data_IF_924753866294
#
_entry.id   IF_924753866294
#
_cell.length_a   1.000
_cell.length_b   1.000
_cell.length_c   1.000
_cell.angle_alpha   90.00
_cell.angle_beta   90.00
_cell.angle_gamma   90.00
#
_symmetry.space_group_name_H-M   'P 1'
#
loop_
_entity.id
_entity.type
_entity.pdbx_description
1 polymer ?
#
# COMPACT_ATOMS: atom_id res chain seq x y z
N UNK A 1 -0.04 22.16 -17.54
CA UNK A 1 1.04 20.53 -17.97
C UNK A 1 0.20 19.15 -17.35
N UNK A 2 -0.27 18.06 -18.19
CA UNK A 2 -1.19 17.28 -17.54
C UNK A 2 -0.15 16.31 -16.64
N UNK A 3 -0.30 16.30 -15.72
CA UNK A 3 1.05 15.53 -14.40
C UNK A 3 0.97 13.84 -14.83
N UNK A 4 2.47 13.86 -14.63
CA UNK A 4 3.01 12.46 -15.37
C UNK A 4 3.77 11.47 -14.41
N UNK A 5 3.62 10.07 -14.50
CA UNK A 5 3.75 9.03 -14.33
C UNK A 5 5.46 9.08 -14.38
N UNK A 6 6.54 9.58 -14.77
CA UNK A 6 7.91 9.36 -14.51
C UNK A 6 8.48 9.45 -13.34
N UNK A 7 8.34 10.20 -12.20
CA UNK A 7 8.98 10.64 -11.13
C UNK A 7 7.60 9.59 -10.12
N UNK A 8 8.17 9.31 -8.95
CA UNK A 8 7.16 8.32 -7.97
C UNK A 8 5.89 9.91 -7.53
N UNK A 9 6.49 11.06 -7.25
CA UNK A 9 6.13 12.46 -6.92
C UNK A 9 4.91 13.41 -7.44
N UNK A 10 5.80 12.62 -8.71
CA UNK A 10 4.14 13.16 -9.94
C UNK A 10 3.22 12.62 -9.90
N UNK A 11 3.20 11.24 -9.76
CA UNK A 11 1.79 10.41 -10.00
C UNK A 11 0.90 10.27 -9.28
N UNK A 12 1.20 10.92 -7.47
CA UNK A 12 0.51 11.29 -6.05
C UNK A 12 -0.35 9.53 -5.96
N UNK A 13 0.22 8.52 -6.01
CA UNK A 13 0.03 7.57 -5.87
C UNK A 13 -0.87 7.16 -4.74
N UNK A 14 -1.79 7.90 -4.17
CA UNK A 14 -2.65 7.49 -3.55
C UNK A 14 -3.49 6.73 -2.40
N UNK A 15 -3.22 5.72 -1.46
CA UNK A 15 -3.68 4.84 -1.04
C UNK A 15 -3.29 3.44 -2.43
N UNK A 16 -2.12 3.69 -2.83
CA UNK A 16 -2.17 2.59 -3.74
C UNK A 16 -0.62 2.07 -3.96
N UNK A 17 -0.60 0.40 -4.69
CA UNK A 17 0.85 -0.18 -5.17
C UNK A 17 0.93 0.73 -6.38
N UNK A 18 2.38 1.19 -6.31
CA UNK A 18 2.78 1.56 -7.94
C UNK A 18 4.11 0.94 -7.73
N UNK A 19 4.20 0.40 -9.29
CA UNK A 19 5.77 -0.11 -9.67
C UNK A 19 6.45 0.44 -10.50
N UNK A 20 7.65 0.06 -10.65
CA UNK A 20 8.15 0.79 -11.54
C UNK A 20 9.72 -0.62 -12.48
N UNK A 21 9.82 -0.42 -13.58
CA UNK A 21 11.05 -1.96 -13.79
C UNK A 21 12.69 -0.76 -13.97
N UNK A 22 12.64 0.67 -13.93
CA UNK A 22 13.74 0.98 -14.22
C UNK A 22 14.09 2.60 -12.85
N UNK A 23 12.77 2.28 -11.85
CA UNK A 23 12.96 3.22 -10.98
C UNK A 23 11.68 4.94 -11.58
N UNK A 24 11.47 4.95 -12.58
CA UNK A 24 10.75 5.77 -13.59
C UNK A 24 9.33 5.28 -14.06
N UNK A 25 8.44 5.59 -14.48
CA UNK A 25 7.36 5.13 -15.17
C UNK A 25 6.38 4.13 -14.17
N UNK A 26 5.78 4.98 -13.37
CA UNK A 26 5.57 3.97 -12.04
C UNK A 26 3.93 3.72 -12.25
N UNK A 27 3.33 2.53 -12.41
CA UNK A 27 2.56 1.84 -12.84
C UNK A 27 1.62 1.10 -11.57
N UNK A 28 0.61 2.03 -11.20
CA UNK A 28 -0.94 1.60 -10.27
C UNK A 28 -1.34 0.79 -10.66
N UNK A 29 -2.34 0.23 -10.25
CA UNK A 29 -3.93 -0.80 -10.59
C UNK A 29 -4.28 0.08 -12.19
N UNK A 30 -4.74 -0.74 -12.92
CA UNK A 30 -5.29 0.03 -13.61
C UNK A 30 -7.07 -0.76 -13.73
N UNK A 31 -7.26 -2.12 -14.20
CA UNK A 31 -8.08 -3.08 -13.91
C UNK A 31 -7.71 -4.07 -13.82
N UNK A 32 -8.46 -4.72 -12.70
CA UNK A 32 -8.64 -6.11 -12.08
C UNK A 32 -9.16 -7.27 -13.27
N UNK A 33 -8.17 -7.85 -13.45
CA UNK A 33 -8.55 -9.23 -14.31
C UNK A 33 -9.38 -9.98 -13.32
N UNK A 34 -9.19 -10.24 -12.70
CA UNK A 34 -10.38 -10.69 -11.27
C UNK A 34 -10.34 -9.86 -10.06
N UNK A 35 -11.71 -9.81 -9.24
CA UNK A 35 -11.84 -9.66 -7.98
C UNK A 35 -12.90 -10.10 -7.64
N UNK A 36 -12.97 -10.39 -5.93
CA UNK A 36 -13.66 -10.82 -5.00
C UNK A 36 -13.72 -9.80 -3.69
N UNK A 37 -15.19 -9.77 -3.52
CA UNK A 37 -15.44 -9.00 -2.30
C UNK A 37 -15.98 -9.88 -1.25
N UNK A 38 -14.64 -10.53 -0.14
CA UNK A 38 -15.73 -11.31 0.95
C UNK A 38 -15.94 -10.45 2.30
N UNK A 39 -16.87 -10.93 3.22
CA UNK A 39 -16.73 -10.27 4.04
C UNK A 39 -16.11 -9.77 4.94
N UNK A 40 -14.64 -10.49 5.16
CA UNK A 40 -13.81 -9.82 5.92
C UNK A 40 -12.66 -8.98 5.18
N UNK A 41 -12.49 -9.13 4.07
CA UNK A 41 -11.68 -8.82 3.07
C UNK A 41 -12.19 -8.62 1.04
N UNK A 42 -10.88 -8.02 0.70
CA UNK A 42 -11.25 -7.72 -0.42
C UNK A 42 -10.14 -8.05 -1.34
N UNK A 43 -9.91 -8.61 -2.81
CA UNK A 43 -8.99 -9.65 -3.82
C UNK A 43 -9.22 -8.84 -4.87
N UNK A 44 -7.93 -8.39 -5.48
CA UNK A 44 -7.48 -7.92 -6.38
C UNK A 44 -6.91 -8.95 -7.11
N UNK A 45 -6.77 -9.08 -8.58
CA UNK A 45 -5.83 -10.19 -9.48
C UNK A 45 -5.71 -9.06 -10.67
N UNK A 46 -4.16 -8.33 -11.01
CA UNK A 46 -4.32 -7.47 -11.71
C UNK A 46 -2.32 -7.86 -12.18
N UNK A 47 -2.51 -6.56 -13.75
CA UNK A 47 -1.24 -6.97 -14.05
C UNK A 47 -0.78 -5.16 -14.33
N UNK A 48 0.13 -4.70 -14.01
CA UNK A 48 0.68 -3.57 -14.70
C UNK A 48 1.62 -3.46 -16.22
N UNK A 49 1.91 -5.03 -16.51
CA UNK A 49 2.31 -5.27 -17.23
C UNK A 49 2.34 -6.86 -17.70
N UNK A 50 2.37 -7.42 -19.05
CA UNK A 50 1.86 -8.91 -19.30
C UNK A 50 2.93 -9.69 -18.37
N UNK A 51 4.06 -9.37 -18.72
CA UNK A 51 4.99 -9.99 -17.55
C UNK A 51 4.75 -10.26 -15.61
N UNK A 52 4.15 -9.11 -15.32
CA UNK A 52 3.91 -8.91 -13.53
C UNK A 52 2.42 -9.60 -13.44
N UNK A 53 2.71 -10.13 -12.41
CA UNK A 53 1.17 -10.94 -11.98
C UNK A 53 0.94 -10.14 -10.47
N UNK A 54 -0.16 -9.64 -9.67
CA UNK A 54 -0.06 -9.14 -8.55
C UNK A 54 -1.52 -9.76 -8.35
N UNK A 55 -1.56 -10.20 -6.87
CA UNK A 55 -2.43 -10.92 -6.08
C UNK A 55 -2.16 -9.48 -5.04
N UNK A 56 -3.47 -8.33 -4.83
CA UNK A 56 -3.80 -7.49 -3.82
C UNK A 56 -4.51 -7.98 -2.59
N UNK A 57 -4.69 -8.08 -1.28
CA UNK A 57 -5.32 -8.40 -0.32
C UNK A 57 -5.92 -7.45 0.51
N UNK A 58 -6.67 -6.85 0.39
CA UNK A 58 -7.06 -6.23 1.56
C UNK A 58 -8.01 -6.05 2.64
N UNK A 59 -7.22 -6.47 3.76
CA UNK A 59 -7.98 -6.85 5.08
C UNK A 59 -8.52 -5.39 5.41
N UNK A 60 -9.66 -5.04 5.75
CA UNK A 60 -10.22 -3.70 6.26
C UNK A 60 -10.25 -4.13 7.71
N UNK A 61 -10.45 -3.21 8.39
CA UNK A 61 -9.90 -3.21 9.97
C UNK A 61 -10.89 -2.21 10.49
N UNK A 62 -11.12 -1.45 11.72
CA UNK A 62 -11.55 -0.62 12.40
C UNK A 62 -11.35 1.06 12.10
N UNK A 63 -9.68 1.00 12.39
CA UNK A 63 -9.22 2.61 12.07
C UNK A 63 -7.86 2.22 10.84
N UNK A 64 -7.79 1.32 10.55
CA UNK A 64 -6.51 0.48 9.32
C UNK A 64 -7.27 -0.05 8.52
N UNK A 65 -6.03 -0.62 7.53
CA UNK A 65 -6.43 -1.60 6.84
C UNK A 65 -5.05 -2.54 6.66
N UNK A 66 -4.69 -3.62 6.51
CA UNK A 66 -3.46 -4.56 6.06
C UNK A 66 -3.89 -4.64 4.38
N UNK A 67 -2.49 -4.29 3.72
CA UNK A 67 -2.61 -5.06 2.74
C UNK A 67 -1.14 -5.74 2.52
N UNK A 68 -1.86 -6.88 1.50
CA UNK A 68 -0.98 -7.87 1.07
C UNK A 68 -1.07 -8.19 -0.35
N UNK A 69 0.31 -8.27 -1.00
CA UNK A 69 0.83 -8.18 -2.30
C UNK A 69 1.52 -8.90 -2.64
N UNK A 70 1.26 -10.20 -3.26
CA UNK A 70 1.68 -11.25 -3.96
C UNK A 70 1.99 -11.01 -5.11
N UNK A 71 3.24 -10.58 -5.52
CA UNK A 71 3.86 -10.44 -6.74
C UNK A 71 4.58 -11.35 -7.24
N UNK A 72 4.39 -11.91 -8.59
CA UNK A 72 5.13 -12.32 -9.55
C UNK A 72 5.54 -11.91 -10.79
N UNK A 73 6.69 -11.89 -10.81
CA UNK A 73 7.94 -11.09 -12.53
C UNK A 73 8.90 -11.50 -12.79
N UNK A 74 9.44 -11.38 -13.84
CA UNK A 74 10.62 -11.91 -14.49
C UNK A 74 11.49 -11.01 -14.42
N UNK A 75 11.49 -9.77 -14.27
CA UNK A 75 12.83 -8.64 -14.16
C UNK A 75 12.23 -8.33 -12.65
N UNK A 76 13.49 -6.95 -12.55
CA UNK A 76 13.75 -6.45 -11.26
C UNK A 76 12.31 -5.78 -11.23
N UNK A 77 11.49 -5.57 -9.84
CA UNK A 77 10.86 -4.08 -9.93
C UNK A 77 11.14 -3.17 -8.46
N UNK A 78 11.09 -1.85 -8.74
CA UNK A 78 10.76 -1.30 -8.09
C UNK A 78 9.56 -0.57 -7.05
N UNK A 79 8.82 -1.16 -6.12
CA UNK A 79 7.59 -1.22 -5.44
C UNK A 79 7.56 0.49 -4.59
N UNK A 80 6.43 1.05 -4.29
CA UNK A 80 6.54 2.13 -3.49
C UNK A 80 4.61 1.61 -3.02
N UNK A 81 4.43 1.08 -1.99
CA UNK A 81 2.66 1.59 -1.51
C UNK A 81 2.54 2.33 -0.82
N UNK A 82 1.81 3.18 -1.38
CA UNK A 82 1.53 4.84 -0.87
C UNK A 82 0.41 4.62 0.19
N UNK A 83 0.16 5.34 1.52
CA UNK A 83 -0.43 5.51 2.53
C UNK A 83 -1.55 6.86 1.83
N UNK A 84 -1.90 7.53 2.83
CA UNK A 84 -3.29 8.51 2.63
C UNK A 84 -2.24 9.86 2.25
N UNK A 85 -2.20 10.75 1.29
CA UNK A 85 -2.27 11.74 0.91
C UNK A 85 -2.95 12.99 2.35
N UNK A 86 -2.01 13.74 2.98
CA UNK A 86 -2.52 14.41 3.79
C UNK A 86 -1.69 15.65 3.22
N UNK A 87 -2.64 17.00 4.34
CA UNK A 87 -2.46 18.71 3.72
C UNK A 87 -0.72 18.68 4.15
N UNK A 88 0.10 19.60 3.38
CA UNK A 88 1.30 19.58 3.66
C UNK A 88 1.03 20.66 4.49
N UNK A 89 1.58 20.68 5.79
CA UNK A 89 1.79 22.10 6.88
C UNK A 89 3.25 21.90 7.01
N UNK A 90 3.69 22.91 7.78
CA UNK A 90 4.82 23.43 8.70
C UNK A 90 5.47 22.01 9.29
N UNK A 91 4.84 21.32 10.15
CA UNK A 91 5.40 20.18 11.32
C UNK A 91 5.89 19.76 9.90
N UNK A 92 6.94 18.85 10.28
CA UNK A 92 7.88 18.09 9.74
C UNK A 92 7.45 16.64 9.78
N UNK A 93 6.84 15.86 8.24
CA UNK A 93 6.90 14.44 8.87
C UNK A 93 7.13 13.67 9.18
N UNK A 94 7.46 12.70 9.97
CA UNK A 94 8.27 11.34 10.66
C UNK A 94 8.50 9.93 9.74
N UNK A 95 9.67 9.60 9.64
CA UNK A 95 10.00 8.48 8.77
C UNK A 95 10.97 8.00 9.55
N UNK A 96 10.41 7.10 10.20
CA UNK A 96 11.59 5.91 11.04
C UNK A 96 10.88 4.55 11.24
N UNK A 97 12.52 3.31 10.85
CA UNK A 97 11.94 2.35 11.44
C UNK A 97 11.07 1.65 10.87
N UNK A 98 10.65 1.93 9.78
CA UNK A 98 9.75 1.72 8.44
C UNK A 98 8.16 1.55 8.67
N UNK A 99 8.19 3.21 9.44
CA UNK A 99 6.90 3.71 9.62
C UNK A 99 7.16 4.96 9.12
N UNK A 100 5.75 5.68 8.42
CA UNK A 100 6.06 6.77 7.75
C UNK A 100 4.76 7.34 8.07
N UNK A 101 4.69 8.40 8.50
CA UNK A 101 3.72 9.57 9.11
C UNK A 101 3.55 10.48 8.86
N UNK A 102 2.17 11.82 8.41
CA UNK A 102 1.89 13.17 8.20
C UNK A 102 0.71 13.11 9.26
N UNK A 103 0.81 14.17 10.18
CA UNK A 103 0.18 15.05 10.78
C UNK A 103 -0.71 16.31 10.12
N UNK A 104 -1.37 16.40 10.07
CA UNK A 104 -2.43 17.51 9.88
C UNK A 104 -3.72 18.27 10.95
N UNK A 105 -4.00 19.14 10.56
CA UNK A 105 -5.35 19.75 11.34
C UNK A 105 -6.21 18.59 10.69
N UNK A 106 -6.16 18.01 9.65
CA UNK A 106 -7.55 17.16 10.02
C UNK A 106 -7.50 15.78 10.09
N UNK A 107 -5.87 15.41 10.57
CA UNK A 107 -5.97 13.92 10.92
C UNK A 107 -4.58 13.43 10.58
N UNK A 108 -4.54 11.84 11.01
CA UNK A 108 -2.93 11.59 10.59
C UNK A 108 -3.08 10.41 9.56
N UNK A 109 -2.21 10.75 8.75
CA UNK A 109 -1.89 9.49 7.61
C UNK A 109 -0.92 8.60 8.44
N UNK A 110 -0.59 7.45 8.34
CA UNK A 110 0.34 6.81 8.57
C UNK A 110 0.52 5.28 7.47
N UNK A 111 1.51 4.82 7.32
CA UNK A 111 1.78 3.39 6.82
C UNK A 111 2.75 3.03 7.18
N UNK A 112 3.09 1.59 7.92
CA UNK A 112 4.25 0.96 8.17
C UNK A 112 4.28 -0.40 7.32
N UNK A 113 5.30 -0.70 6.58
CA UNK A 113 5.62 -1.66 6.31
C UNK A 113 6.32 -3.05 6.63
N UNK A 114 5.37 -4.25 6.85
CA UNK A 114 5.87 -5.18 7.84
C UNK A 114 6.17 -6.50 7.37
N UNK A 115 6.63 -6.41 5.84
CA UNK A 115 7.33 -7.55 5.56
C UNK A 115 7.65 -7.07 3.78
N UNK A 116 9.14 -7.11 3.62
CA UNK A 116 9.72 -7.16 2.21
C UNK A 116 9.91 -5.89 1.96
N UNK A 117 9.31 -4.94 3.01
CA UNK A 117 9.37 -3.64 2.37
C UNK A 117 11.41 -2.99 3.29
N UNK A 118 12.02 -2.41 2.47
CA UNK A 118 13.37 -1.66 3.02
C UNK A 118 13.11 -0.70 3.68
N UNK A 119 12.37 0.62 3.08
CA UNK A 119 12.21 2.17 3.80
C UNK A 119 10.86 2.25 3.60
N UNK A 120 10.42 3.19 4.58
CA UNK A 120 9.51 4.11 4.90
C UNK A 120 9.99 5.34 4.62
N UNK A 121 9.42 6.38 3.61
CA UNK A 121 9.46 7.58 2.97
C UNK A 121 8.05 8.39 2.97
N UNK A 122 8.57 10.12 3.18
CA UNK A 122 7.27 10.95 2.88
C UNK A 122 7.91 11.56 1.36
N UNK A 123 7.04 11.62 0.69
CA UNK A 123 7.59 12.43 -0.46
C UNK A 123 6.40 13.71 -1.10
N UNK A 124 6.39 14.77 -1.11
CA UNK A 124 5.62 16.13 -1.53
C UNK A 124 5.06 16.00 -2.71
N UNK A 125 3.90 15.44 -3.15
CA UNK A 125 3.66 15.58 -4.22
C UNK A 125 3.30 16.67 -5.44
N UNK A 126 3.76 16.58 -6.06
CA UNK A 126 3.33 18.17 -7.24
C UNK A 126 1.82 18.54 -6.55
N UNK A 127 1.99 20.11 -6.67
CA UNK A 127 1.06 21.19 -6.34
C UNK A 127 -0.19 20.65 -7.37
N UNK A 128 -1.13 20.83 -6.64
CA UNK A 128 -2.87 20.59 -7.06
C UNK A 128 -2.70 19.30 -7.86
N UNK A 129 -1.94 18.00 -7.16
CA UNK A 129 -2.80 16.89 -7.31
C UNK A 129 -3.42 15.66 -6.75
N UNK A 130 -4.34 17.04 -5.42
CA UNK A 130 -5.34 16.53 -4.70
C UNK A 130 -6.37 17.90 -4.69
N UNK A 131 -7.23 17.15 -4.76
CA UNK A 131 -8.79 18.15 -4.98
C UNK A 131 -8.97 19.22 -4.10
N UNK A 132 -8.85 18.94 -3.14
CA UNK A 132 -9.30 19.57 -1.98
C UNK A 132 -8.00 20.50 -1.39
N UNK A 133 -6.83 20.05 -1.31
CA UNK A 133 -5.54 21.00 -0.97
C UNK A 133 -4.10 20.65 -2.18
N UNK A 134 -3.83 22.07 -2.08
CA UNK A 134 -2.97 22.27 -3.30
C UNK A 134 -1.67 21.73 -3.00
N UNK A 135 -1.24 21.72 -2.08
CA UNK A 135 0.13 21.05 -1.25
C UNK A 135 -0.22 19.98 -0.69
N UNK A 136 -0.10 18.78 -0.61
CA UNK A 136 0.00 17.54 0.06
C UNK A 136 1.47 16.26 0.17
N UNK A 137 1.33 16.06 1.39
CA UNK A 137 2.66 15.24 1.71
C UNK A 137 1.75 14.10 1.58
N UNK A 138 2.48 12.92 0.86
CA UNK A 138 1.93 11.41 1.23
C UNK A 138 3.38 10.19 1.72
N UNK A 139 3.01 9.57 2.95
CA UNK A 139 3.40 8.72 3.39
C UNK A 139 3.40 7.46 2.51
N UNK A 140 4.71 6.88 2.55
CA UNK A 140 4.90 5.47 1.55
C UNK A 140 6.24 4.75 1.97
N UNK A 141 6.19 3.39 1.48
CA UNK A 141 7.01 2.29 1.76
C UNK A 141 7.44 1.88 0.47
N UNK A 142 8.88 1.47 0.31
CA UNK A 142 9.60 1.29 -1.00
C UNK A 142 9.84 0.09 -0.70
N UNK A 143 10.41 -0.92 -1.76
CA UNK A 143 10.86 -2.34 -1.83
C UNK A 143 11.37 -2.52 -3.37
N UNK A 144 12.91 -3.26 -2.91
CA UNK A 144 13.03 -3.65 -4.54
C UNK A 144 12.64 -5.18 -4.24
N UNK A 145 12.13 -5.38 -5.36
CA UNK A 145 11.39 -6.91 -5.97
C UNK A 145 12.61 -7.87 -7.09
N UNK A 146 13.50 -8.61 -6.41
CA UNK A 146 14.11 -9.85 -7.64
C UNK A 146 12.89 -10.57 -8.31
N UNK A 147 13.70 -10.95 -9.69
CA UNK A 147 12.73 -11.79 -10.68
C UNK A 147 12.07 -13.42 -9.65
N UNK A 148 10.84 -13.44 -9.82
CA UNK A 148 10.23 -14.60 -9.11
C UNK A 148 9.27 -14.19 -8.61
N UNK A 149 8.57 -14.61 -7.03
CA UNK A 149 7.91 -14.74 -6.15
C UNK A 149 8.51 -13.64 -4.86
N UNK A 150 7.34 -12.68 -4.45
CA UNK A 150 7.42 -11.88 -3.53
C UNK A 150 6.43 -11.51 -2.81
N UNK A 151 6.25 -11.68 -1.29
CA UNK A 151 5.00 -10.94 -0.92
C UNK A 151 5.21 -9.19 -0.12
N UNK A 152 4.61 -8.86 -0.57
CA UNK A 152 4.53 -7.59 0.18
C UNK A 152 3.57 -7.54 1.41
N UNK A 153 4.09 -7.06 2.45
CA UNK A 153 2.62 -6.52 3.61
C UNK A 153 2.72 -5.34 4.14
N UNK A 154 1.79 -4.25 4.00
CA UNK A 154 1.71 -3.31 4.89
C UNK A 154 0.60 -2.97 5.74
N UNK A 155 0.50 -1.80 6.72
CA UNK A 155 -0.51 -1.72 7.14
C UNK A 155 -0.76 0.02 7.23
N UNK A 156 -1.80 0.33 6.93
CA UNK A 156 -2.01 1.75 6.34
C UNK A 156 -3.05 2.37 7.53
N UNK A 157 -3.09 3.51 7.94
CA UNK A 157 -4.02 3.90 8.20
C UNK A 157 -4.35 5.37 7.99
N UNK A 158 -5.70 5.65 8.36
CA UNK A 158 -5.92 7.26 8.62
C UNK A 158 -6.86 7.61 9.26
N UNK A 159 -6.27 8.41 10.55
CA UNK A 159 -7.17 8.59 11.38
C UNK A 159 -7.74 10.06 11.80
N UNK A 160 -8.92 10.29 11.90
CA UNK A 160 -9.04 11.62 12.19
C UNK A 160 -8.70 12.52 13.64
N UNK A 161 -8.81 14.13 13.91
CA UNK A 161 -7.78 14.23 14.66
C UNK A 161 -7.75 13.72 16.07
N UNK A 162 -9.01 13.20 16.71
CA UNK A 162 -9.29 12.13 17.78
C UNK A 162 -9.59 10.99 17.96
N UNK A 163 -8.98 10.50 16.90
CA UNK A 163 -9.42 9.25 16.92
C UNK A 163 -7.55 8.71 17.08
N UNK A 164 -7.53 7.24 17.46
CA UNK A 164 -6.04 6.29 18.37
C UNK A 164 -6.95 5.14 17.19
N UNK A 165 -5.35 5.17 16.51
CA UNK A 165 -4.85 3.81 15.71
C UNK A 165 -4.96 2.66 17.13
N UNK A 166 -6.32 1.94 16.99
CA UNK A 166 -5.72 0.38 17.75
C UNK A 166 -4.82 -0.58 16.92
N UNK A 167 -3.97 -0.53 17.45
CA UNK A 167 -3.11 -1.80 16.64
C UNK A 167 -3.56 -2.91 16.49
N UNK A 168 -3.35 -3.23 15.42
CA UNK A 168 -4.02 -4.80 15.22
C UNK A 168 -2.22 -5.54 15.44
N UNK A 169 -2.35 -7.18 16.35
CA UNK A 169 -1.64 -8.04 15.94
C UNK A 169 -1.52 -8.98 14.60
N UNK A 170 -0.52 -8.99 13.61
CA UNK A 170 -0.38 -9.39 12.81
C UNK A 170 0.90 -10.29 12.71
N UNK A 171 0.62 -11.64 12.28
CA UNK A 171 1.66 -12.87 12.69
C UNK A 171 1.96 -13.12 11.15
N UNK A 172 3.14 -13.48 10.79
CA UNK A 172 3.10 -13.66 8.67
C UNK A 172 3.66 -14.64 8.55
N UNK A 173 3.77 -15.13 8.28
CA UNK A 173 4.56 -16.90 7.96
C UNK A 173 4.54 -16.84 6.24
N UNK A 174 5.43 -17.92 6.03
CA UNK A 174 5.64 -18.59 4.44
C UNK A 174 4.23 -18.98 3.67
N UNK A 175 3.20 -19.15 5.20
CA UNK A 175 2.06 -20.01 3.85
C UNK A 175 0.57 -18.64 4.56
N UNK A 176 0.98 -17.98 4.98
CA UNK A 176 -0.09 -17.00 5.63
C UNK A 176 0.04 -15.69 6.25
N UNK A 177 -0.78 -15.29 5.97
CA UNK A 177 -0.76 -13.34 7.11
C UNK A 177 -2.30 -13.80 8.08
N UNK A 178 -2.02 -14.10 9.32
CA UNK A 178 -2.99 -13.72 10.48
C UNK A 178 -2.84 -12.73 10.84
N UNK A 179 -4.26 -11.70 10.49
CA UNK A 179 -4.33 -10.20 11.46
C UNK A 179 -5.70 -10.66 12.26
N UNK A 180 -5.31 -9.96 13.50
CA UNK A 180 -6.06 -10.18 14.90
C UNK A 180 -6.57 -9.13 15.16
N UNK A 181 -7.78 -7.66 15.42
CA UNK A 181 -8.24 -7.06 15.86
C UNK A 181 -9.35 -6.89 16.75
N UNK A 182 -9.35 -6.77 18.25
CA UNK A 182 -10.63 -6.85 18.52
C UNK A 182 -11.14 -8.57 18.75
N UNK A 183 -12.24 -8.68 18.38
CA UNK A 183 -12.75 -10.35 18.53
C UNK A 183 -12.50 -10.89 17.09
N UNK A 184 -12.13 -9.89 16.00
CA UNK A 184 -11.72 -10.47 15.05
C UNK A 184 -10.52 -10.60 14.29
N UNK A 185 -10.62 -12.14 14.14
CA UNK A 185 -9.48 -13.08 13.28
C UNK A 185 -10.01 -13.54 12.13
N UNK A 186 -8.97 -13.03 11.29
CA UNK A 186 -8.87 -13.49 9.81
C UNK A 186 -7.45 -14.17 9.09
N UNK A 187 -7.06 -14.82 8.60
CA UNK A 187 -6.25 -15.86 8.01
C UNK A 187 -6.79 -15.90 6.62
N UNK A 188 -5.41 -15.08 5.90
CA UNK A 188 -5.12 -14.76 4.66
C UNK A 188 -4.07 -16.08 4.08
N UNK A 189 -4.11 -16.87 3.68
CA UNK A 189 -3.46 -17.98 2.77
C UNK A 189 -2.67 -17.25 1.79
N UNK A 190 -1.35 -17.50 1.53
CA UNK A 190 -0.22 -17.18 0.89
C UNK A 190 -0.25 -18.49 -0.33
N UNK A 191 0.09 -17.81 -1.48
CA UNK A 191 0.62 -18.94 -2.95
C UNK A 191 -0.97 -19.19 -3.39
N UNK A 192 -1.91 -19.24 -3.16
CA UNK A 192 -3.43 -19.66 -3.80
C UNK A 192 -4.26 -18.63 -4.31
N UNK A 193 -3.05 -18.84 -5.62
CA UNK A 193 -3.81 -17.87 -6.93
C UNK A 193 -4.91 -18.78 -7.73
N UNK A 194 -4.72 -20.11 -6.81
CA UNK A 194 -6.63 -21.15 -7.62
C UNK A 194 -7.42 -21.32 -6.79
N UNK A 195 -7.02 -21.28 -5.07
CA UNK A 195 -8.43 -21.94 -4.80
C UNK A 195 -9.54 -21.30 -3.86
N UNK A 196 -9.22 -19.38 -4.32
CA UNK A 196 -9.96 -18.40 -3.68
C UNK A 196 -11.30 -18.68 -4.84
N UNK A 197 -11.06 -18.76 -5.80
CA UNK A 197 -12.32 -18.60 -7.21
C UNK A 197 -13.44 -20.30 -7.39
N UNK A 198 -13.31 -21.22 -6.24
CA UNK A 198 -13.96 -22.32 -6.48
C UNK A 198 -14.68 -22.27 -5.24
N UNK A 199 -15.92 -21.55 -5.32
CA UNK A 199 -17.31 -21.32 -4.80
C UNK A 199 -18.21 -20.70 -5.76
#
# INVERSE_FOLDING_TARGET
>A
MPKQDYWYYEGAYDNVLALAKDGHYFRSKGLDTHFAILPDRIVHEWNPWSDVSIVSTIVPLETCHVRIHEIETKEALRAYDGGFSAPYTSELPVAEGGVAEVASPIGLSRIEGLLGFEEAAIVRTEPNTNLFYPRTALPHVVANISPGKTVLVSLVAGLLPEEQMEKPTIEISNEQVKVQQNEKRIEVALGTRRKAWKN
#
